data_IF_304745599969
#
_entry.id   IF_304745599969
#
_cell.length_a   1.000
_cell.length_b   1.000
_cell.length_c   1.000
_cell.angle_alpha   90.00
_cell.angle_beta   90.00
_cell.angle_gamma   90.00
#
_symmetry.space_group_name_H-M   'P 1'
#
loop_
_entity.id
_entity.type
_entity.pdbx_description
1 polymer ?
#
# COMPACT_ATOMS: atom_id res chain seq x y z
N UNK A 1 -8.35 16.69 -1.19
CA UNK A 1 -6.88 15.56 -1.26
C UNK A 1 -6.53 15.75 -2.32
N UNK A 2 -4.84 16.29 -2.28
CA UNK A 2 -4.01 16.11 -3.28
C UNK A 2 -3.43 14.76 -3.44
N UNK A 3 -2.92 14.23 -4.31
CA UNK A 3 -1.45 13.42 -4.44
C UNK A 3 -1.37 13.02 -3.26
N UNK A 4 0.06 14.02 -3.08
CA UNK A 4 0.83 14.42 -1.68
C UNK A 4 -0.23 14.07 -0.89
N UNK A 5 -0.93 14.80 -0.32
CA UNK A 5 -1.96 13.91 0.97
C UNK A 5 -2.85 12.67 0.88
N UNK A 6 -2.65 12.06 -0.44
CA UNK A 6 -3.21 10.82 -0.38
C UNK A 6 -2.04 9.45 -0.10
N UNK A 7 -1.09 10.07 -0.40
CA UNK A 7 0.32 8.91 -0.34
C UNK A 7 0.60 9.28 1.17
N UNK A 8 0.80 10.27 1.87
CA UNK A 8 0.95 10.52 3.58
C UNK A 8 -0.17 9.91 3.88
N UNK A 9 -1.43 9.90 3.55
CA UNK A 9 -2.46 8.97 4.27
C UNK A 9 -2.35 7.63 4.00
N UNK A 10 -2.05 7.10 3.21
CA UNK A 10 -1.57 5.51 2.95
C UNK A 10 -0.53 5.00 3.57
N UNK A 11 0.78 5.83 4.15
CA UNK A 11 1.69 5.94 4.92
C UNK A 11 1.63 5.94 6.22
N UNK A 12 0.54 6.68 6.46
CA UNK A 12 0.22 6.92 7.74
C UNK A 12 -0.36 5.52 8.17
N UNK A 13 -1.83 5.08 7.36
CA UNK A 13 -2.33 4.14 7.57
C UNK A 13 -1.11 2.53 7.81
N UNK A 14 -0.04 2.78 7.14
CA UNK A 14 1.46 1.61 7.28
C UNK A 14 2.06 1.61 8.35
N UNK A 15 1.46 2.85 9.47
CA UNK A 15 2.96 3.36 10.45
C UNK A 15 1.87 2.93 11.53
N UNK A 16 0.25 3.30 11.43
CA UNK A 16 -0.93 2.73 12.48
C UNK A 16 -0.79 1.04 12.48
N UNK A 17 -0.51 0.70 11.74
CA UNK A 17 -1.12 -0.71 11.22
C UNK A 17 0.40 -1.44 12.24
N UNK A 18 1.54 -1.10 11.62
CA UNK A 18 3.09 -1.37 12.74
C UNK A 18 2.88 -1.09 14.29
N UNK A 19 1.95 0.36 14.86
CA UNK A 19 1.84 0.51 16.16
C UNK A 19 0.71 -0.48 16.64
N UNK A 20 0.21 -1.16 15.84
CA UNK A 20 -1.39 -1.28 16.50
C UNK A 20 -2.06 -2.52 15.06
N UNK A 21 -1.78 -3.47 15.00
CA UNK A 21 -1.72 -4.45 13.97
C UNK A 21 -3.23 -4.53 13.28
N UNK A 22 -3.79 -4.09 12.59
CA UNK A 22 -5.44 -3.96 11.79
C UNK A 22 -5.31 -4.41 10.62
N UNK A 23 -5.17 -5.39 9.71
CA UNK A 23 -4.73 -5.79 8.37
C UNK A 23 -6.27 -5.08 7.57
N UNK A 24 -7.55 -5.75 8.14
CA UNK A 24 -8.76 -4.98 7.58
C UNK A 24 -8.51 -3.40 7.29
N UNK A 25 -8.67 -2.64 8.29
CA UNK A 25 -8.72 -1.05 7.96
C UNK A 25 -7.29 -0.98 6.80
N UNK A 26 -5.99 -1.31 7.32
CA UNK A 26 -5.20 -1.39 6.57
C UNK A 26 -5.95 -1.54 4.75
N UNK A 27 -6.38 -2.39 4.32
CA UNK A 27 -6.27 -3.08 3.22
C UNK A 27 -7.89 -2.00 3.18
N UNK A 28 -8.22 -1.85 3.65
CA UNK A 28 -10.15 -1.01 3.55
C UNK A 28 -9.21 0.86 2.86
N UNK A 29 -8.47 1.33 3.73
CA UNK A 29 -7.83 2.68 3.42
C UNK A 29 -6.70 2.20 2.31
N UNK A 30 -5.92 1.37 2.17
CA UNK A 30 -5.70 1.42 0.78
C UNK A 30 -6.24 0.74 -1.00
N UNK A 31 -8.00 0.54 -0.19
CA UNK A 31 -8.83 0.03 -1.62
C UNK A 31 -9.69 1.63 -1.85
N UNK A 32 -9.45 2.22 -0.71
CA UNK A 32 -10.43 3.63 -0.93
C UNK A 32 -10.37 4.47 -2.36
N UNK A 33 -11.45 4.51 -2.77
CA UNK A 33 -11.17 5.46 -4.00
C UNK A 33 -11.12 6.73 -3.94
N UNK A 34 -11.84 7.37 -2.72
CA UNK A 34 -11.18 8.47 -2.85
C UNK A 34 -9.41 8.84 -2.32
N UNK A 35 -9.16 8.31 -1.77
CA UNK A 35 -7.88 8.02 -1.65
C UNK A 35 -6.56 7.66 -2.82
N UNK A 36 -7.14 7.06 -3.49
CA UNK A 36 -6.49 6.63 -5.03
C UNK A 36 -7.29 7.75 -5.60
N UNK A 37 -7.88 8.65 -5.85
CA UNK A 37 -8.48 9.25 -6.95
C UNK A 37 -7.48 10.28 -7.75
N UNK A 38 -6.48 10.89 -6.54
CA UNK A 38 -5.63 11.88 -6.62
C UNK A 38 -4.21 11.10 -6.91
N UNK A 39 -4.08 9.97 -6.95
CA UNK A 39 -2.84 9.21 -7.42
C UNK A 39 -3.18 9.03 -9.12
N UNK A 40 -4.22 8.97 -9.65
CA UNK A 40 -4.21 8.88 -10.79
C UNK A 40 -3.16 10.03 -11.87
N UNK A 41 -2.28 10.49 -11.49
CA UNK A 41 -1.32 11.70 -11.85
C UNK A 41 -0.40 10.77 -12.36
N UNK A 42 -0.19 9.68 -11.05
CA UNK A 42 0.85 8.72 -11.15
C UNK A 42 0.89 8.04 -12.82
N UNK A 43 2.47 7.18 -13.14
CA UNK A 43 2.13 6.35 -14.04
C UNK A 43 1.11 5.16 -13.61
N UNK A 44 0.58 4.38 -14.89
CA UNK A 44 -0.22 3.17 -14.30
C UNK A 44 0.32 2.52 -14.00
N UNK A 45 1.58 1.85 -14.31
CA UNK A 45 2.48 0.83 -13.22
C UNK A 45 2.38 1.04 -11.95
N UNK A 46 2.43 2.08 -11.26
CA UNK A 46 2.19 2.39 -9.81
C UNK A 46 1.10 1.45 -9.11
N UNK A 47 -0.29 1.51 -10.12
CA UNK A 47 -1.35 1.09 -9.60
C UNK A 47 -1.45 -0.23 -9.73
N UNK A 48 -0.99 -0.47 -11.17
CA UNK A 48 -0.58 -1.84 -11.19
C UNK A 48 0.05 -2.36 -9.90
N UNK A 49 1.16 -2.34 -9.68
CA UNK A 49 2.15 -2.70 -8.37
C UNK A 49 1.24 -3.06 -7.00
N UNK A 50 0.40 -1.63 -7.35
CA UNK A 50 -0.40 -1.85 -5.83
C UNK A 50 -1.44 -2.42 -5.43
N UNK A 51 -2.35 -2.83 -6.95
CA UNK A 51 -3.13 -3.95 -6.58
C UNK A 51 -2.87 -5.48 -6.98
N UNK A 52 -1.39 -5.46 -7.32
CA UNK A 52 -0.83 -6.78 -7.12
C UNK A 52 0.14 -6.97 -5.52
N UNK A 53 0.35 -5.86 -4.94
CA UNK A 53 0.61 -6.44 -3.40
C UNK A 53 -0.70 -6.20 -2.28
N UNK A 54 -1.87 -5.75 -3.01
CA UNK A 54 -2.91 -5.79 -2.32
C UNK A 54 -3.50 -7.60 -2.45
N UNK A 55 -3.73 -7.96 -3.92
CA UNK A 55 -3.89 -9.14 -3.92
C UNK A 55 -2.40 -10.33 -3.35
N UNK A 56 -1.33 -9.98 -3.21
CA UNK A 56 -0.93 -11.08 -2.42
C UNK A 56 -0.87 -10.59 -1.06
N UNK A 57 -1.43 -9.61 -0.31
CA UNK A 57 -1.69 -9.47 1.05
C UNK A 57 -3.10 -10.17 1.33
N UNK A 58 -4.00 -10.76 0.67
CA UNK A 58 -5.24 -11.13 0.79
C UNK A 58 -5.04 -12.23 0.52
N UNK A 59 -4.21 -12.94 -0.08
CA UNK A 59 -3.97 -14.67 0.21
C UNK A 59 -2.96 -15.05 1.32
N UNK A 60 -2.04 -14.21 1.92
CA UNK A 60 -1.50 -14.14 2.44
C UNK A 60 -2.29 -14.39 4.24
N UNK A 61 -3.54 -13.73 3.80
CA UNK A 61 -3.94 -13.59 5.32
C UNK A 61 -4.99 -15.20 5.22
N UNK A 62 -4.83 -15.34 3.50
CA UNK A 62 -5.93 -17.19 3.47
C UNK A 62 -5.27 -17.85 3.76
N UNK A 63 -4.16 -17.96 3.43
CA UNK A 63 -3.10 -19.27 3.80
C UNK A 63 -2.44 -19.35 4.64
N UNK A 64 -2.27 -18.50 5.76
CA UNK A 64 -1.50 -18.32 6.63
C UNK A 64 -0.36 -19.17 7.09
N UNK A 65 0.92 -18.27 7.17
CA UNK A 65 2.37 -18.91 7.54
C UNK A 65 3.34 -19.77 6.72
N UNK A 66 2.90 -20.57 6.17
CA UNK A 66 3.52 -21.94 5.67
C UNK A 66 4.07 -21.61 4.65
N UNK A 67 4.83 -20.79 4.31
CA UNK A 67 5.77 -20.44 3.22
C UNK A 67 6.95 -19.00 3.12
N UNK A 68 8.06 -19.42 4.01
CA UNK A 68 9.12 -18.73 4.10
C UNK A 68 9.63 -17.53 3.17
N UNK A 69 8.85 -17.51 1.91
CA UNK A 69 9.00 -16.43 0.90
C UNK A 69 7.63 -15.74 0.89
N UNK A 70 6.69 -16.06 1.60
CA UNK A 70 5.40 -14.97 1.56
C UNK A 70 5.11 -14.63 3.13
N UNK A 71 5.80 -13.60 3.94
CA UNK A 71 5.42 -13.21 4.98
C UNK A 71 4.92 -12.42 5.04
N UNK A 72 3.98 -11.77 5.72
CA UNK A 72 3.03 -10.19 5.60
C UNK A 72 4.25 -9.46 5.63
N UNK A 73 4.89 -9.31 6.89
CA UNK A 73 6.01 -7.99 7.28
C UNK A 73 6.52 -8.10 5.73
N UNK A 74 7.42 -8.86 4.55
CA UNK A 74 8.38 -8.78 3.42
C UNK A 74 7.05 -8.22 2.70
N UNK A 75 5.54 -8.56 2.54
CA UNK A 75 4.78 -7.45 1.91
C UNK A 75 4.52 -6.18 2.47
N UNK A 76 4.24 -6.48 3.29
CA UNK A 76 4.25 -4.31 4.32
C UNK A 76 5.16 -3.71 4.03
N UNK A 77 6.87 -4.26 3.63
CA UNK A 77 7.96 -3.68 3.49
C UNK A 77 7.60 -3.48 2.51
N UNK A 78 7.16 -3.83 1.03
CA UNK A 78 6.90 -3.79 -0.31
C UNK A 78 6.04 -2.28 -0.81
N UNK A 79 4.50 -2.92 0.78
CA UNK A 79 3.90 -1.51 0.42
C UNK A 79 4.50 -0.30 0.64
N UNK A 80 5.69 -0.21 1.71
CA UNK A 80 6.14 0.78 2.26
C UNK A 80 7.11 1.38 0.81
N UNK A 81 7.85 0.58 0.19
CA UNK A 81 8.42 0.94 -0.76
C UNK A 81 7.77 1.54 -2.00
N UNK A 82 6.91 1.16 -2.05
CA UNK A 82 5.97 1.70 -3.07
C UNK A 82 5.24 3.11 -2.42
N UNK A 83 5.25 3.19 -1.40
CA UNK A 83 4.73 5.03 -1.11
C UNK A 83 5.91 5.56 -1.56
N UNK A 84 7.32 5.27 -0.64
CA UNK A 84 8.38 5.93 -1.21
C UNK A 84 8.32 6.46 -2.93
N UNK A 85 8.12 5.28 -3.36
CA UNK A 85 8.84 5.84 -4.94
C UNK A 85 7.34 6.09 -5.54
N UNK A 86 6.29 5.96 -4.88
CA UNK A 86 5.10 7.39 -5.27
C UNK A 86 5.24 8.56 -5.08
N UNK A 87 5.88 8.80 -4.24
CA UNK A 87 6.15 10.17 -3.40
C UNK A 87 7.57 10.75 -4.21
N UNK A 88 8.64 10.08 -4.42
CA UNK A 88 9.94 10.43 -4.66
C UNK A 88 9.24 10.65 -6.88
N UNK A 89 8.83 10.02 -7.06
CA UNK A 89 7.86 10.03 -8.84
C UNK A 89 7.27 11.46 -8.47
N UNK A 90 6.11 11.55 -7.31
CA UNK A 90 5.34 12.88 -7.59
C UNK A 90 5.81 14.06 -7.61
N UNK A 91 7.37 14.11 -6.91
CA UNK A 91 8.29 15.25 -6.23
C UNK A 91 8.98 15.56 -7.47
N UNK A 92 9.27 14.88 -8.85
CA UNK A 92 9.70 14.70 -10.11
C UNK A 92 9.13 15.22 -11.27
N UNK A 93 7.93 15.46 -10.99
CA UNK A 93 6.95 15.78 -11.66
C UNK A 93 6.66 17.41 -11.98
#
# INVERSE_FOLDING_TARGET
>A
MTAAESLQNLREALERHTKSPDLPRLLNQWRDDATLAPLAVLPPAYDQVRRSLLQRLDMAVSFGEESCSFSPASLLAEMRLWTDKAEAKLAAM
#
